data_IF_361092903337
#
_entry.id   IF_361092903337
#
_cell.length_a   1.000
_cell.length_b   1.000
_cell.length_c   1.000
_cell.angle_alpha   90.00
_cell.angle_beta   90.00
_cell.angle_gamma   90.00
#
_symmetry.space_group_name_H-M   'P 1'
#
loop_
_entity.id
_entity.type
_entity.pdbx_description
1 polymer ?
#
# COMPACT_ATOMS: atom_id res chain seq x y z
N UNK A 1 -22.63 -24.40 -8.87
CA UNK A 1 -22.94 -22.82 -8.90
C UNK A 1 -22.00 -22.97 -10.41
N UNK A 2 -22.03 -21.62 -10.77
CA UNK A 2 -21.50 -21.78 -12.59
C UNK A 2 -20.18 -20.99 -12.09
N UNK A 3 -18.82 -21.31 -12.59
CA UNK A 3 -17.51 -20.67 -12.51
C UNK A 3 -17.64 -19.14 -13.35
N UNK A 4 -16.62 -18.47 -12.58
CA UNK A 4 -16.30 -17.17 -13.20
C UNK A 4 -15.20 -17.77 -14.13
N UNK A 5 -15.38 -17.07 -15.15
CA UNK A 5 -14.75 -17.04 -16.29
C UNK A 5 -13.17 -16.30 -16.41
N UNK A 6 -12.08 -16.06 -16.49
CA UNK A 6 -10.99 -15.60 -16.13
C UNK A 6 -9.83 -15.55 -16.99
N UNK A 7 -9.92 -14.26 -17.83
CA UNK A 7 -8.78 -13.54 -18.45
C UNK A 7 -7.25 -13.24 -17.89
N UNK A 8 -6.17 -13.69 -18.48
CA UNK A 8 -4.77 -13.27 -18.23
C UNK A 8 -4.11 -12.22 -18.99
N UNK A 9 -4.54 -10.80 -18.45
CA UNK A 9 -3.50 -9.87 -19.53
C UNK A 9 -1.99 -9.92 -19.02
N UNK A 10 -1.27 -10.72 -19.50
CA UNK A 10 0.02 -10.89 -19.62
C UNK A 10 0.65 -12.35 -19.30
N UNK A 11 2.01 -12.42 -19.45
CA UNK A 11 2.23 -13.90 -19.68
C UNK A 11 3.71 -13.40 -18.38
N UNK A 12 3.38 -13.04 -17.34
CA UNK A 12 4.52 -12.43 -16.48
C UNK A 12 4.74 -13.59 -15.74
N UNK A 13 5.87 -13.44 -14.93
CA UNK A 13 6.68 -14.67 -14.47
C UNK A 13 5.85 -15.48 -13.10
N UNK A 14 4.97 -13.74 -12.40
CA UNK A 14 4.49 -13.84 -11.07
C UNK A 14 2.93 -15.04 -11.30
N UNK A 15 2.59 -14.03 -12.39
CA UNK A 15 0.94 -14.79 -13.01
C UNK A 15 1.42 -16.33 -13.93
N UNK A 16 2.54 -16.83 -14.15
CA UNK A 16 2.45 -18.17 -14.56
C UNK A 16 3.04 -19.51 -13.25
N UNK A 17 3.72 -18.66 -12.69
CA UNK A 17 4.38 -19.94 -11.90
C UNK A 17 3.62 -20.01 -10.58
N UNK A 18 2.58 -18.39 -10.15
CA UNK A 18 2.50 -18.77 -9.11
C UNK A 18 0.74 -18.68 -9.08
N UNK A 19 0.10 -17.31 -9.43
CA UNK A 19 -0.97 -17.08 -9.32
C UNK A 19 -2.26 -17.93 -10.57
N UNK A 20 -1.70 -17.76 -12.00
CA UNK A 20 -2.41 -18.79 -12.79
C UNK A 20 -3.17 -20.69 -12.42
N UNK A 21 -1.96 -21.11 -11.93
CA UNK A 21 -2.20 -21.97 -11.18
C UNK A 21 -2.97 -22.26 -10.19
N UNK A 22 -2.90 -21.29 -9.12
CA UNK A 22 -3.93 -21.23 -7.91
C UNK A 22 -5.35 -20.76 -8.45
N UNK A 23 -5.43 -19.98 -9.82
CA UNK A 23 -6.90 -20.15 -10.23
C UNK A 23 -7.51 -21.02 -10.51
N UNK A 24 -6.54 -21.78 -11.28
CA UNK A 24 -7.33 -23.17 -12.17
C UNK A 24 -7.65 -24.30 -10.69
N UNK A 25 -6.59 -23.83 -9.64
CA UNK A 25 -7.53 -24.96 -8.31
C UNK A 25 -8.28 -24.02 -7.54
N UNK A 26 -8.27 -23.47 -7.65
CA UNK A 26 -9.58 -22.40 -7.00
C UNK A 26 -10.72 -22.62 -6.96
N UNK A 27 -11.93 -22.60 -6.38
CA UNK A 27 -13.65 -23.58 -6.79
C UNK A 27 -14.21 -22.01 -6.98
N UNK A 28 -15.18 -22.47 -7.90
CA UNK A 28 -15.69 -21.21 -8.62
C UNK A 28 -15.07 -20.40 -9.78
N UNK A 29 -13.93 -20.95 -10.32
CA UNK A 29 -12.71 -20.36 -10.89
C UNK A 29 -12.65 -21.15 -12.43
N UNK A 30 -12.59 -20.77 -13.14
CA UNK A 30 -11.79 -21.00 -14.74
C UNK A 30 -11.28 -20.86 -15.43
N UNK A 31 -9.89 -20.80 -15.83
CA UNK A 31 -9.03 -19.94 -16.63
C UNK A 31 -9.40 -20.18 -17.97
N UNK A 32 -9.96 -19.23 -19.09
CA UNK A 32 -10.73 -19.67 -20.45
C UNK A 32 -9.40 -19.32 -21.07
N UNK A 33 -8.52 -17.96 -21.24
CA UNK A 33 -8.00 -17.06 -21.68
C UNK A 33 -7.00 -16.67 -21.35
N UNK A 34 -6.08 -16.51 -22.20
CA UNK A 34 -4.39 -15.57 -21.67
C UNK A 34 -3.87 -14.52 -23.10
N UNK A 35 -3.86 -13.42 -22.76
CA UNK A 35 -3.13 -12.61 -23.88
C UNK A 35 -1.52 -12.25 -23.04
N UNK A 36 -0.97 -11.86 -24.61
CA UNK A 36 0.36 -11.03 -24.62
C UNK A 36 0.57 -9.89 -25.51
N UNK A 37 1.69 -9.32 -25.51
CA UNK A 37 1.79 -8.61 -26.39
C UNK A 37 2.05 -9.20 -27.84
N UNK A 38 2.26 -10.10 -28.15
CA UNK A 38 2.70 -11.02 -29.61
C UNK A 38 1.86 -12.40 -28.92
N UNK A 39 1.18 -13.18 -30.36
CA UNK A 39 0.65 -14.53 -30.06
C UNK A 39 1.53 -15.03 -29.60
N UNK A 40 2.40 -15.44 -30.13
CA UNK A 40 3.41 -16.45 -29.86
C UNK A 40 3.53 -16.77 -28.23
N UNK A 41 3.87 -15.64 -27.67
CA UNK A 41 4.07 -15.56 -26.05
C UNK A 41 2.85 -16.00 -25.96
N UNK A 42 1.81 -16.06 -25.51
CA UNK A 42 0.12 -15.65 -25.08
C UNK A 42 0.43 -17.70 -25.71
N UNK A 43 0.39 -18.15 -26.98
CA UNK A 43 0.61 -19.51 -27.57
C UNK A 43 1.28 -20.09 -26.46
N UNK A 44 2.48 -19.75 -26.30
CA UNK A 44 3.19 -20.67 -25.55
C UNK A 44 3.03 -20.88 -23.90
N UNK A 45 2.38 -19.79 -23.29
CA UNK A 45 1.61 -19.19 -21.94
C UNK A 45 0.95 -20.72 -21.84
N UNK A 46 -0.07 -20.65 -22.60
CA UNK A 46 -1.34 -21.33 -22.94
C UNK A 46 -1.12 -22.46 -22.84
N UNK A 47 -0.50 -23.31 -23.58
CA UNK A 47 -0.06 -24.23 -23.96
C UNK A 47 0.85 -25.11 -22.64
N UNK A 48 1.55 -24.18 -22.22
CA UNK A 48 2.41 -24.95 -20.57
C UNK A 48 1.25 -24.77 -19.97
N UNK A 49 0.20 -23.92 -19.55
CA UNK A 49 -0.88 -23.91 -18.35
C UNK A 49 -2.25 -24.83 -18.78
N UNK A 50 -2.31 -25.08 -19.79
CA UNK A 50 -3.66 -26.06 -20.16
C UNK A 50 -4.81 -25.02 -20.84
N UNK A 51 -4.55 -23.74 -20.88
CA UNK A 51 -5.47 -22.92 -21.13
C UNK A 51 -6.00 -22.20 -22.52
N UNK A 52 -7.18 -22.79 -22.72
CA UNK A 52 -7.88 -23.06 -24.23
C UNK A 52 -7.70 -22.06 -25.22
N UNK A 53 -7.62 -20.42 -24.81
CA UNK A 53 -7.03 -19.52 -25.40
C UNK A 53 -6.59 -18.52 -25.45
N UNK A 54 -5.65 -18.23 -26.55
CA UNK A 54 -4.39 -17.21 -26.81
C UNK A 54 -4.94 -15.93 -27.61
N UNK A 55 -4.40 -14.87 -26.66
CA UNK A 55 -4.66 -13.57 -27.48
C UNK A 55 -3.01 -13.27 -28.05
N UNK A 56 -3.39 -12.30 -29.18
CA UNK A 56 -1.72 -11.81 -29.21
C UNK A 56 -2.03 -10.21 -29.23
N UNK A 57 -3.32 -9.49 -28.03
CA UNK A 57 -3.09 -8.74 -27.72
C UNK A 57 -4.18 -8.55 -26.50
N UNK A 58 -3.76 -7.84 -25.33
CA UNK A 58 -4.84 -7.39 -24.96
C UNK A 58 -6.07 -6.36 -24.66
N UNK A 59 -6.03 -6.44 -25.97
CA UNK A 59 -7.64 -5.83 -26.37
C UNK A 59 -8.66 -6.55 -26.96
N UNK A 60 -7.82 -8.06 -27.76
CA UNK A 60 -8.30 -8.84 -28.51
C UNK A 60 -9.33 -9.94 -26.64
N UNK A 61 -8.48 -10.08 -26.15
CA UNK A 61 -8.82 -10.66 -24.39
C UNK A 61 -9.97 -10.58 -24.34
N UNK A 62 -10.03 -8.62 -24.04
CA UNK A 62 -10.81 -7.54 -23.51
C UNK A 62 -12.47 -7.51 -24.03
N UNK A 63 -12.10 -7.80 -25.85
CA UNK A 63 -13.24 -7.95 -26.54
C UNK A 63 -14.08 -9.11 -26.32
N UNK A 64 -13.46 -10.55 -25.69
CA UNK A 64 -13.95 -11.86 -25.55
C UNK A 64 -15.40 -11.89 -25.22
N UNK A 65 -16.46 -12.35 -25.53
CA UNK A 65 -17.54 -12.65 -24.90
C UNK A 65 -17.65 -13.72 -23.69
N UNK A 66 -16.38 -14.79 -23.78
CA UNK A 66 -16.36 -15.64 -22.67
C UNK A 66 -15.59 -15.01 -21.65
N UNK A 67 -15.13 -13.89 -21.43
CA UNK A 67 -14.24 -13.62 -20.18
C UNK A 67 -15.30 -13.26 -19.32
N UNK A 68 -15.46 -12.81 -18.12
CA UNK A 68 -16.03 -12.46 -17.28
C UNK A 68 -14.92 -11.71 -16.11
N UNK A 69 -14.11 -12.06 -15.89
CA UNK A 69 -12.93 -11.18 -14.90
C UNK A 69 -11.86 -11.42 -15.65
N UNK A 70 -10.82 -10.05 -15.36
CA UNK A 70 -9.08 -9.98 -15.51
C UNK A 70 -8.67 -10.13 -14.56
N UNK A 71 -7.56 -10.98 -14.48
CA UNK A 71 -6.09 -10.55 -13.52
C UNK A 71 -4.87 -10.29 -14.68
N UNK A 72 -4.33 -8.94 -13.96
CA UNK A 72 -3.72 -7.70 -14.27
C UNK A 72 -2.38 -8.51 -13.45
N UNK A 73 -0.94 -8.97 -14.21
CA UNK A 73 0.11 -9.02 -13.48
C UNK A 73 1.44 -8.00 -14.76
N UNK A 74 1.20 -7.26 -14.91
CA UNK A 74 1.70 -6.02 -15.80
C UNK A 74 2.75 -5.58 -15.18
N UNK A 75 3.67 -4.75 -15.77
CA UNK A 75 4.38 -3.64 -14.89
C UNK A 75 3.58 -2.76 -14.20
N UNK A 76 3.76 -1.99 -13.42
CA UNK A 76 3.45 -0.94 -12.30
C UNK A 76 2.72 0.16 -12.67
N UNK A 77 3.29 0.41 -14.07
CA UNK A 77 3.04 1.76 -15.14
C UNK A 77 1.93 1.28 -15.74
N UNK A 78 1.47 -0.31 -16.16
CA UNK A 78 0.42 -0.56 -17.17
C UNK A 78 -0.77 -0.83 -16.32
N UNK A 79 -0.59 -1.01 -14.92
CA UNK A 79 -1.72 -1.31 -14.02
C UNK A 79 -3.17 -0.32 -14.04
N UNK A 80 -2.61 1.02 -14.43
CA UNK A 80 -4.11 2.01 -14.37
C UNK A 80 -4.72 1.98 -15.73
N UNK A 81 -4.05 1.73 -16.93
CA UNK A 81 -4.39 1.45 -18.02
C UNK A 81 -5.32 0.55 -18.88
N UNK A 82 -4.85 -0.73 -17.94
CA UNK A 82 -5.66 -1.41 -18.36
C UNK A 82 -6.90 -1.98 -17.78
N UNK A 83 -6.68 -1.72 -16.32
CA UNK A 83 -7.60 -1.67 -15.54
C UNK A 83 -8.87 -1.20 -15.95
N UNK A 84 -8.27 0.20 -16.31
CA UNK A 84 -9.52 1.53 -16.92
C UNK A 84 -10.31 0.90 -18.11
N UNK A 85 -9.37 0.42 -19.08
CA UNK A 85 -9.69 -0.65 -20.25
C UNK A 85 -10.59 -1.73 -20.14
N UNK A 86 -10.22 -2.78 -19.20
CA UNK A 86 -11.11 -3.58 -18.41
C UNK A 86 -12.56 -3.67 -18.05
N UNK A 87 -12.38 -1.98 -17.25
CA UNK A 87 -13.63 -2.01 -17.05
C UNK A 87 -14.78 -1.34 -18.05
N UNK A 88 -14.10 -0.84 -18.47
CA UNK A 88 -14.97 -0.32 -20.39
C UNK A 88 -15.41 -1.39 -21.24
N UNK A 89 -15.10 -2.35 -20.77
CA UNK A 89 -15.02 -3.64 -21.64
C UNK A 89 -15.99 -4.55 -20.90
N UNK A 90 -16.89 -4.22 -19.51
CA UNK A 90 -17.62 -4.65 -18.68
C UNK A 90 -16.95 -6.22 -17.84
N UNK A 91 -15.41 -5.79 -17.42
CA UNK A 91 -14.37 -7.05 -16.64
C UNK A 91 -14.50 -6.87 -15.55
N UNK A 92 -14.56 -7.67 -14.43
CA UNK A 92 -13.84 -7.86 -13.25
C UNK A 92 -12.38 -7.74 -13.12
N UNK A 93 -12.02 -7.06 -12.19
CA UNK A 93 -10.15 -7.04 -12.14
C UNK A 93 -9.95 -7.18 -11.10
N UNK A 94 -8.94 -8.07 -11.04
CA UNK A 94 -7.78 -8.38 -9.92
C UNK A 94 -6.56 -7.84 -10.59
N UNK A 95 -6.52 -6.69 -10.08
CA UNK A 95 -5.11 -6.16 -10.38
C UNK A 95 -3.86 -6.27 -9.76
N UNK A 96 -2.31 -6.98 -9.84
CA UNK A 96 -1.53 -7.07 -8.82
C UNK A 96 -0.89 -5.80 -8.24
N UNK A 97 -0.26 -6.12 -7.03
CA UNK A 97 0.13 -5.26 -6.14
C UNK A 97 1.53 -4.52 -6.49
N UNK A 98 1.85 -3.03 -6.66
CA UNK A 98 1.26 -1.78 -6.03
C UNK A 98 -0.34 -1.58 -7.12
N UNK A 99 -1.40 -1.54 -6.91
CA UNK A 99 -2.53 -0.95 -7.49
C UNK A 99 -2.08 -0.34 -8.59
N UNK A 100 -1.30 0.52 -8.40
CA UNK A 100 -0.95 1.93 -9.30
C UNK A 100 0.34 3.06 -8.52
N UNK A 101 0.69 3.73 -9.71
CA UNK A 101 1.61 4.49 -9.30
C UNK A 101 1.37 5.69 -8.38
N UNK A 102 0.40 5.99 -8.21
CA UNK A 102 -0.12 6.95 -7.60
C UNK A 102 -1.43 6.61 -6.88
N UNK A 103 -1.95 7.56 -5.48
CA UNK A 103 -3.45 7.18 -4.95
C UNK A 103 -4.21 7.83 -6.04
N UNK A 104 -3.96 9.12 -6.97
CA UNK A 104 -4.59 9.41 -7.87
C UNK A 104 -5.18 8.62 -9.09
N UNK A 105 -4.66 7.68 -9.39
CA UNK A 105 -4.72 6.59 -10.08
C UNK A 105 -5.17 5.64 -10.38
N UNK A 106 -5.20 5.04 -8.58
CA UNK A 106 -6.24 3.97 -7.97
C UNK A 106 -7.30 4.34 -7.48
N UNK A 107 -7.60 5.72 -7.21
CA UNK A 107 -9.03 6.01 -7.08
C UNK A 107 -9.29 6.69 -8.72
N UNK A 108 -8.73 6.76 -9.92
CA UNK A 108 -9.21 6.74 -11.15
C UNK A 108 -9.70 5.71 -12.03
N UNK A 109 -8.74 3.83 -11.42
CA UNK A 109 -9.31 2.89 -11.59
C UNK A 109 -10.40 2.82 -11.08
N UNK A 110 -10.98 2.93 -9.41
CA UNK A 110 -11.90 2.58 -8.78
C UNK A 110 -13.33 3.40 -9.52
N UNK A 111 -13.08 4.96 -9.64
CA UNK A 111 -14.04 5.50 -9.99
C UNK A 111 -14.36 4.62 -11.34
N UNK A 112 -13.74 4.19 -12.19
CA UNK A 112 -13.79 3.62 -13.43
C UNK A 112 -14.48 2.33 -13.25
N UNK A 113 -14.16 1.63 -12.87
CA UNK A 113 -14.70 0.05 -12.07
C UNK A 113 -16.39 0.41 -11.39
N UNK A 114 -16.20 1.29 -10.73
CA UNK A 114 -17.86 2.03 -9.94
C UNK A 114 -18.83 2.00 -10.78
N UNK A 115 -18.53 3.25 -12.40
CA UNK A 115 -19.32 3.40 -13.07
C UNK A 115 -19.75 2.29 -14.14
N UNK A 116 -18.69 1.62 -14.41
CA UNK A 116 -18.87 0.56 -15.09
C UNK A 116 -19.86 -0.89 -14.53
N UNK A 117 -19.83 -0.95 -13.33
CA UNK A 117 -20.76 -1.69 -12.48
C UNK A 117 -19.49 -2.98 -12.08
N UNK A 118 -18.70 -2.77 -12.41
CA UNK A 118 -17.69 -4.18 -12.21
C UNK A 118 -16.81 -3.94 -10.77
N UNK A 119 -15.73 -5.18 -10.53
CA UNK A 119 -15.46 -4.88 -9.03
C UNK A 119 -14.00 -4.94 -9.35
N UNK A 120 -13.49 -4.16 -8.56
CA UNK A 120 -11.74 -3.92 -8.63
C UNK A 120 -11.17 -4.31 -7.13
N UNK A 121 -10.38 -5.03 -7.21
CA UNK A 121 -9.81 -5.97 -5.98
C UNK A 121 -8.05 -5.91 -6.28
N UNK A 122 -6.98 -5.67 -5.49
CA UNK A 122 -5.41 -5.41 -5.27
C UNK A 122 -5.02 -6.53 -5.02
N UNK A 123 -4.27 -7.32 -5.69
CA UNK A 123 -4.15 -9.05 -5.05
C UNK A 123 -2.80 -9.15 -4.01
N UNK A 124 -3.54 -8.56 -2.86
CA UNK A 124 -2.22 -8.36 -1.62
C UNK A 124 -3.02 -9.93 -1.17
N UNK A 125 -1.95 -10.91 -1.78
CA UNK A 125 -2.18 -12.54 -1.30
C UNK A 125 -2.49 -12.56 0.07
N UNK A 126 -1.43 -12.12 0.78
CA UNK A 126 -0.19 -12.63 1.90
C UNK A 126 -1.96 -12.24 2.58
N UNK A 127 -2.93 -11.44 2.78
CA UNK A 127 -4.10 -11.03 3.15
C UNK A 127 -4.88 -12.14 3.67
N UNK A 128 -5.16 -12.83 2.88
CA UNK A 128 -5.74 -14.35 2.83
C UNK A 128 -5.32 -14.99 3.67
N UNK A 129 -4.19 -15.37 3.56
CA UNK A 129 -3.31 -16.61 4.55
C UNK A 129 -4.13 -16.50 6.03
N UNK A 130 -4.46 -17.77 6.67
CA UNK A 130 -5.06 -17.45 7.79
C UNK A 130 -4.70 -17.26 9.19
N UNK A 131 -3.25 -17.60 9.14
CA UNK A 131 -2.34 -16.55 10.20
C UNK A 131 -2.02 -15.19 10.47
N UNK A 132 -2.79 -14.48 9.25
CA UNK A 132 -2.61 -13.10 9.05
C UNK A 132 -4.19 -12.65 9.82
N UNK A 133 -4.85 -13.47 8.95
CA UNK A 133 -6.82 -13.23 9.35
C UNK A 133 -6.79 -13.67 10.72
N UNK A 134 -5.64 -14.47 11.84
CA UNK A 134 -5.59 -14.98 12.92
C UNK A 134 -5.19 -13.72 14.00
N UNK A 135 -4.14 -13.20 13.08
CA UNK A 135 -2.86 -12.42 13.97
C UNK A 135 -3.68 -11.06 13.86
N UNK A 136 -4.80 -10.08 12.82
CA UNK A 136 -5.72 -9.47 13.03
C UNK A 136 -6.85 -9.38 13.53
N UNK A 137 -7.06 -10.51 13.96
CA UNK A 137 -8.41 -10.99 15.20
C UNK A 137 -8.03 -10.53 16.73
N UNK A 138 -6.56 -11.44 16.66
CA UNK A 138 -5.93 -11.43 18.13
C UNK A 138 -5.20 -10.24 18.26
N UNK A 139 -4.99 -9.36 17.12
CA UNK A 139 -4.61 -7.69 17.87
C UNK A 139 -6.25 -7.02 17.89
N UNK A 140 -7.10 -7.40 17.13
CA UNK A 140 -8.34 -6.33 17.32
C UNK A 140 -8.81 -6.84 18.72
N UNK A 141 -8.43 -8.13 18.98
CA UNK A 141 -9.17 -8.79 20.40
C UNK A 141 -8.57 -8.43 21.52
N UNK A 142 -7.49 -7.56 21.48
CA UNK A 142 -6.56 -6.89 22.61
C UNK A 142 -5.80 -7.88 23.58
N UNK A 143 -5.78 -8.94 22.51
CA UNK A 143 -4.88 -10.00 23.06
C UNK A 143 -3.25 -10.10 23.65
N UNK A 144 -2.74 -8.59 22.63
CA UNK A 144 -1.98 -8.23 23.35
C UNK A 144 -1.60 -6.94 23.79
N UNK A 145 -2.97 -6.29 24.69
CA UNK A 145 -3.37 -5.00 24.78
C UNK A 145 -3.27 -4.10 23.89
N UNK A 146 -3.07 -2.42 23.70
CA UNK A 146 -2.71 -1.54 22.74
C UNK A 146 -1.79 -1.95 21.89
N UNK A 147 -2.30 -2.51 21.13
CA UNK A 147 -0.73 -2.23 19.47
C UNK A 147 -0.45 -0.94 19.85
N UNK A 148 1.09 -0.87 19.97
CA UNK A 148 1.82 0.57 20.03
C UNK A 148 2.60 0.57 18.89
N UNK A 149 3.65 -0.68 18.43
CA UNK A 149 4.03 -0.28 17.29
C UNK A 149 3.91 -1.77 15.96
N UNK A 150 4.08 -1.11 15.16
CA UNK A 150 4.69 -2.72 14.08
C UNK A 150 5.79 -2.33 13.31
N UNK A 151 6.59 -3.77 13.45
CA UNK A 151 7.73 -3.63 12.72
C UNK A 151 7.91 -4.59 11.52
N UNK A 152 8.25 -4.53 10.29
CA UNK A 152 8.60 -5.65 9.20
C UNK A 152 9.31 -4.85 8.17
N UNK A 153 10.16 -5.98 8.00
CA UNK A 153 11.06 -6.21 6.86
C UNK A 153 10.40 -6.69 5.93
N UNK A 154 10.74 -6.80 4.34
CA UNK A 154 10.81 -7.18 3.50
C UNK A 154 11.94 -7.32 2.47
N UNK A 155 13.12 -8.40 2.31
CA UNK A 155 14.10 -7.70 1.14
C UNK A 155 14.67 -8.88 0.43
N UNK A 156 14.78 -8.82 -0.31
CA UNK A 156 16.00 -9.71 -1.10
C UNK A 156 16.77 -9.32 -2.18
N UNK A 157 18.00 -9.50 -2.17
CA UNK A 157 19.10 -9.67 -3.43
C UNK A 157 18.77 -9.62 -4.81
N UNK A 158 18.54 -8.46 -5.46
CA UNK A 158 18.47 -8.30 -6.94
C UNK A 158 18.96 -7.32 -6.88
N UNK A 159 20.86 -7.08 -8.13
CA UNK A 159 21.04 -6.14 -8.65
C UNK A 159 21.04 -6.18 -10.38
N UNK A 160 19.97 -7.16 -10.76
CA UNK A 160 19.99 -7.24 -12.15
C UNK A 160 19.59 -5.72 -12.85
N UNK A 161 19.84 -5.30 -13.24
CA UNK A 161 19.49 -3.75 -14.05
C UNK A 161 18.16 -3.80 -15.05
N UNK A 162 18.28 -4.87 -15.84
CA UNK A 162 17.21 -5.18 -17.02
C UNK A 162 16.14 -5.46 -16.35
N UNK A 163 16.25 -5.78 -14.66
CA UNK A 163 14.67 -5.79 -14.25
C UNK A 163 13.61 -4.71 -13.87
N UNK A 164 12.31 -5.04 -14.19
CA UNK A 164 11.86 -3.63 -14.32
C UNK A 164 11.61 -2.99 -12.55
N UNK A 165 11.62 -3.84 -11.73
CA UNK A 165 11.90 -3.09 -10.43
C UNK A 165 13.10 -2.34 -10.45
N UNK A 166 14.54 -2.39 -11.08
CA UNK A 166 15.37 -1.62 -11.15
C UNK A 166 14.96 -0.59 -12.16
N UNK A 167 13.80 -0.30 -12.62
CA UNK A 167 13.40 0.57 -13.77
C UNK A 167 12.70 1.71 -13.45
N UNK A 168 13.18 3.27 -13.50
CA UNK A 168 11.92 4.12 -12.46
C UNK A 168 10.62 4.16 -13.31
N UNK A 169 11.05 4.66 -14.48
CA UNK A 169 10.00 4.91 -15.80
C UNK A 169 9.29 3.68 -15.59
N UNK A 170 9.04 2.39 -15.02
CA UNK A 170 8.17 1.02 -15.27
C UNK A 170 7.57 1.16 -13.88
N UNK A 171 7.74 1.90 -12.97
CA UNK A 171 7.27 2.50 -11.57
C UNK A 171 8.25 1.54 -10.47
N UNK A 172 9.11 0.99 -10.70
CA UNK A 172 10.17 0.17 -10.43
C UNK A 172 10.75 0.98 -8.73
N UNK A 173 11.78 0.20 -7.72
CA UNK A 173 11.61 0.77 -6.56
C UNK A 173 11.40 -0.48 -5.50
N UNK A 174 12.27 -0.71 -4.54
CA UNK A 174 11.97 -1.92 -3.94
C UNK A 174 10.47 -1.07 -2.81
N UNK A 175 10.40 0.01 -2.76
CA UNK A 175 9.04 0.65 -1.76
C UNK A 175 7.94 0.09 -3.08
N UNK A 176 7.68 -0.06 -4.22
CA UNK A 176 6.52 -0.37 -4.85
C UNK A 176 6.33 -1.45 -4.63
N UNK A 177 7.80 -2.35 -5.09
CA UNK A 177 7.42 -3.69 -5.20
C UNK A 177 7.16 -4.95 -3.57
N UNK A 178 7.99 -4.48 -2.50
CA UNK A 178 8.07 -5.40 -0.81
C UNK A 178 7.48 -3.88 0.01
N UNK A 179 8.24 -2.79 -0.34
CA UNK A 179 7.41 -2.24 0.82
C UNK A 179 6.27 -1.31 1.27
N UNK A 180 5.60 -2.27 -0.14
CA UNK A 180 3.97 -1.86 -0.27
C UNK A 180 3.47 -2.96 0.99
N UNK A 181 4.25 -4.41 0.71
CA UNK A 181 3.69 -5.17 1.72
C UNK A 181 3.76 -4.21 3.36
N UNK A 182 5.12 -3.98 3.59
CA UNK A 182 5.07 -3.56 5.17
C UNK A 182 4.29 -2.08 5.19
N UNK A 183 3.88 -1.27 4.47
CA UNK A 183 2.86 0.00 4.56
C UNK A 183 1.49 -0.91 4.52
N UNK A 184 0.81 -2.21 3.73
CA UNK A 184 0.23 -2.77 3.86
C UNK A 184 -0.15 -3.46 5.09
N UNK A 185 0.58 -3.57 5.88
CA UNK A 185 0.79 -4.57 6.59
C UNK A 185 0.56 -3.78 8.63
N UNK A 186 0.80 -3.08 8.15
CA UNK A 186 1.18 -1.51 9.35
C UNK A 186 -0.22 -1.37 9.09
N UNK A 187 -1.17 -0.65 8.20
CA UNK A 187 -2.15 -0.34 7.98
C UNK A 187 -3.59 -1.15 8.21
N UNK A 188 -3.22 -2.33 8.10
CA UNK A 188 -4.18 -3.82 8.55
C UNK A 188 -3.77 -4.14 10.01
N UNK A 189 -3.08 -4.05 10.07
CA UNK A 189 -2.90 -4.20 11.87
C UNK A 189 -3.39 -2.92 12.85
N UNK A 190 -2.38 -2.02 12.33
CA UNK A 190 -2.97 -0.47 13.40
C UNK A 190 -4.66 -0.54 13.18
N UNK A 191 -5.27 -0.65 11.95
CA UNK A 191 -6.79 -0.48 11.51
C UNK A 191 -6.81 1.09 11.10
N UNK A 192 -6.06 1.36 10.92
CA UNK A 192 -5.87 2.98 10.47
C UNK A 192 -5.39 3.54 9.44
N UNK A 193 -5.52 5.01 9.12
CA UNK A 193 -4.27 5.32 8.19
C UNK A 193 -3.30 6.16 9.18
N UNK A 194 -2.23 6.18 8.50
CA UNK A 194 -1.66 6.98 9.38
C UNK A 194 -1.61 8.14 9.70
N UNK A 195 -1.52 8.57 10.76
CA UNK A 195 -1.58 9.63 11.21
C UNK A 195 -0.25 10.41 11.93
N UNK A 196 0.54 11.50 11.64
CA UNK A 196 1.49 12.46 11.96
C UNK A 196 1.77 13.43 12.87
N UNK A 197 2.56 13.48 14.01
CA UNK A 197 3.08 14.48 14.53
C UNK A 197 4.42 14.51 14.58
N UNK A 198 4.96 15.67 13.78
CA UNK A 198 6.96 16.15 13.53
C UNK A 198 6.83 17.45 14.06
N UNK A 199 7.98 17.07 14.95
CA UNK A 199 8.64 18.53 15.24
C UNK A 199 10.15 18.46 14.62
N UNK A 200 10.02 19.54 14.05
CA UNK A 200 10.90 19.40 12.65
C UNK A 200 12.34 19.73 12.86
N UNK A 201 12.48 20.53 14.47
CA UNK A 201 13.96 20.02 15.47
C UNK A 201 13.26 20.19 16.75
N UNK A 202 13.45 18.45 17.40
CA UNK A 202 12.51 18.42 18.47
C UNK A 202 13.45 18.70 19.93
N UNK A 203 14.54 18.82 19.68
CA UNK A 203 15.36 18.66 21.35
C UNK A 203 16.38 20.79 20.97
N UNK A 204 16.96 21.05 20.43
CA UNK A 204 17.79 21.91 20.68
C UNK A 204 17.31 22.81 19.24
N UNK A 205 16.38 23.56 19.47
CA UNK A 205 15.43 24.27 18.93
C UNK A 205 16.76 25.81 18.79
N UNK A 206 16.74 26.11 17.60
CA UNK A 206 18.02 27.38 17.12
C UNK A 206 16.85 28.40 17.86
N UNK A 207 17.30 29.31 18.77
CA UNK A 207 16.48 30.31 19.31
C UNK A 207 16.31 31.59 18.38
N UNK A 208 17.05 31.43 16.94
CA UNK A 208 16.45 32.78 16.23
C UNK A 208 16.22 32.69 14.92
N UNK A 209 15.45 31.72 14.79
CA UNK A 209 14.15 31.32 13.58
C UNK A 209 12.91 30.69 14.03
N UNK A 210 11.97 30.76 13.18
CA UNK A 210 10.66 30.21 13.32
C UNK A 210 10.73 28.71 13.24
N UNK A 211 10.29 28.12 14.41
CA UNK A 211 10.24 26.48 14.29
C UNK A 211 8.34 26.21 13.75
N UNK A 212 8.43 24.92 13.44
CA UNK A 212 7.44 24.54 13.23
C UNK A 212 6.87 23.03 13.70
N UNK A 213 5.19 22.57 14.07
CA UNK A 213 5.47 21.69 14.26
C UNK A 213 4.17 21.34 13.25
N UNK A 214 4.06 20.15 12.67
CA UNK A 214 3.14 19.57 11.30
C UNK A 214 3.01 18.09 12.12
N UNK A 215 1.20 18.57 11.56
CA UNK A 215 0.30 17.14 12.21
C UNK A 215 -0.30 17.15 10.79
N UNK A 216 0.35 15.88 10.52
CA UNK A 216 -0.61 15.04 9.85
C UNK A 216 -1.62 14.49 10.27
N UNK A 217 -2.75 14.90 9.91
CA UNK A 217 -4.14 13.55 10.61
C UNK A 217 -5.38 13.85 9.67
N UNK A 218 -6.69 13.25 10.49
CA UNK A 218 -7.85 12.99 9.45
C UNK A 218 -7.47 12.09 7.89
N UNK A 219 -8.07 12.05 7.11
CA UNK A 219 -8.24 11.27 5.94
C UNK A 219 -8.78 9.36 6.16
N UNK A 220 -9.93 9.17 5.91
CA UNK A 220 -10.23 7.95 5.44
C UNK A 220 -10.17 7.55 3.93
N UNK A 221 -9.90 6.80 3.82
CA UNK A 221 -9.87 6.49 2.04
C UNK A 221 -11.26 6.68 1.65
N UNK A 222 -11.18 7.15 0.57
CA UNK A 222 -10.23 7.68 -0.40
C UNK A 222 -9.51 9.20 -0.15
N UNK A 223 -9.88 9.82 0.87
CA UNK A 223 -9.62 11.33 1.83
C UNK A 223 -8.03 10.73 1.78
N UNK A 224 -7.15 11.37 1.30
CA UNK A 224 -5.15 11.88 1.39
C UNK A 224 -5.52 12.76 3.32
N UNK A 225 -4.57 12.32 3.93
CA UNK A 225 -4.79 12.87 5.44
C UNK A 225 -3.82 14.63 4.86
N UNK A 226 -4.85 15.41 5.67
CA UNK A 226 -4.04 16.58 5.51
C UNK A 226 -2.86 16.67 6.45
N UNK A 227 -2.12 18.01 5.87
CA UNK A 227 -0.81 18.19 7.08
C UNK A 227 -0.74 19.55 7.31
N UNK A 228 -1.62 20.00 8.76
CA UNK A 228 -1.34 21.16 9.02
C UNK A 228 -0.28 21.22 9.74
N UNK A 229 0.30 23.08 9.20
CA UNK A 229 1.70 23.27 9.80
C UNK A 229 1.03 24.42 11.00
N UNK A 230 2.00 23.91 12.02
CA UNK A 230 2.00 25.47 13.49
C UNK A 230 3.35 25.88 13.28
N UNK A 231 2.97 26.78 13.32
CA UNK A 231 4.68 27.85 13.05
C UNK A 231 4.45 28.45 14.28
N UNK A 232 5.84 28.43 15.27
CA UNK A 232 6.03 29.35 16.02
C UNK A 232 7.24 30.17 16.28
N UNK A 233 7.20 31.73 16.91
CA UNK A 233 8.11 32.52 16.27
C UNK A 233 9.46 31.79 17.27
N UNK A 234 10.55 32.89 16.69
CA UNK A 234 11.95 32.50 17.62
C UNK A 234 11.70 32.82 19.12
N UNK A 235 12.52 31.53 19.74
CA UNK A 235 11.79 31.52 21.34
C UNK A 235 13.21 30.71 21.87
N UNK A 236 14.26 31.25 23.14
CA UNK A 236 15.37 30.79 23.54
C UNK A 236 14.48 29.74 24.22
N UNK A 237 14.80 28.65 24.56
CA UNK A 237 14.35 27.67 25.41
C UNK A 237 15.23 27.69 26.95
N UNK A 238 16.39 28.08 26.36
CA UNK A 238 17.16 28.06 27.92
C UNK A 238 16.70 29.22 28.54
N UNK A 239 16.62 30.55 27.97
CA UNK A 239 16.35 31.48 28.81
C UNK A 239 14.97 31.23 29.58
N UNK A 240 13.98 30.34 28.45
CA UNK A 240 12.44 30.37 28.91
C UNK A 240 12.52 29.28 30.39
N UNK A 241 13.57 28.16 30.08
CA UNK A 241 13.69 27.43 31.18
C UNK A 241 13.89 27.94 32.65
N UNK A 242 14.92 28.93 32.48
CA UNK A 242 15.93 29.51 33.53
C UNK A 242 14.50 30.77 34.29
N UNK A 243 14.12 31.60 33.20
CA UNK A 243 13.01 31.99 33.76
C UNK A 243 11.53 31.60 34.67
N UNK A 244 11.36 30.77 33.77
CA UNK A 244 10.44 29.93 34.91
C UNK A 244 10.89 29.11 36.12
N UNK A 245 11.62 28.49 36.34
CA UNK A 245 12.54 27.98 37.35
C UNK A 245 12.93 29.61 38.52
N UNK A 246 12.67 30.63 37.78
CA UNK A 246 13.15 31.36 38.97
C UNK A 246 11.90 32.33 39.15
N UNK A 247 10.99 32.30 38.35
CA UNK A 247 9.44 32.66 38.93
C UNK A 247 8.89 31.55 39.79
N UNK A 248 8.61 30.06 39.64
CA UNK A 248 8.54 29.50 40.96
C UNK A 248 9.60 29.30 42.07
N UNK A 249 10.46 29.61 41.91
CA UNK A 249 11.58 30.21 43.50
C UNK A 249 10.56 31.61 43.99
N UNK A 250 10.81 32.52 42.88
CA UNK A 250 10.03 33.89 43.49
C UNK A 250 8.68 33.70 44.48
N UNK A 251 7.53 33.35 43.60
CA UNK A 251 6.12 33.19 43.93
C UNK A 251 6.13 31.82 45.10
N UNK A 252 7.01 30.88 44.79
CA UNK A 252 6.78 29.77 45.92
C UNK A 252 6.31 28.60 45.61
N UNK A 253 6.16 28.64 44.11
CA UNK A 253 4.70 27.51 43.88
C UNK A 253 5.71 26.38 42.92
N UNK A 254 5.66 25.51 42.42
CA UNK A 254 5.91 24.33 41.87
C UNK A 254 6.96 24.45 40.99
N UNK A 255 7.85 23.77 40.08
CA UNK A 255 8.56 24.27 39.07
C UNK A 255 7.39 23.69 37.90
N UNK A 256 7.58 23.93 36.73
CA UNK A 256 6.70 23.30 35.84
C UNK A 256 6.80 22.16 35.07
N UNK A 257 7.83 21.96 35.56
CA UNK A 257 8.16 19.86 35.06
C UNK A 257 9.04 19.50 36.91
N UNK A 258 7.83 19.07 37.24
CA UNK A 258 8.34 18.14 38.63
C UNK A 258 9.12 17.04 38.86
N UNK A 259 9.71 17.14 40.01
CA UNK A 259 11.09 16.38 40.10
C UNK A 259 10.86 15.03 40.16
N UNK A 260 9.74 14.34 40.30
CA UNK A 260 8.86 13.26 39.77
C UNK A 260 9.29 12.44 38.26
N UNK A 261 9.19 14.08 37.40
CA UNK A 261 9.12 13.19 35.93
C UNK A 261 10.40 12.95 35.69
N UNK A 262 12.05 13.58 36.15
CA UNK A 262 12.89 13.37 36.40
C UNK A 262 13.78 11.90 37.12
N UNK A 263 12.20 11.89 38.15
CA UNK A 263 13.15 10.51 38.81
C UNK A 263 12.63 9.37 38.12
N UNK A 264 11.63 9.50 37.01
CA UNK A 264 10.95 8.45 36.33
C UNK A 264 11.37 8.43 35.64
N UNK A 265 12.30 8.87 34.73
CA UNK A 265 13.36 9.23 33.81
C UNK A 265 14.56 8.35 33.57
N UNK A 266 15.04 8.52 35.00
CA UNK A 266 16.04 7.70 35.59
C UNK A 266 15.91 6.22 36.42
N UNK A 267 14.68 5.82 35.76
CA UNK A 267 14.13 4.27 36.02
C UNK A 267 13.97 3.83 35.03
N UNK A 268 14.10 4.08 33.57
CA UNK A 268 14.08 3.15 32.30
C UNK A 268 15.44 2.92 32.09
#
# INVERSE_FOLDING_TARGET
MKNLRWGILSTADIGITKVIPAIQRAEHCEVVAIASRTLDRAAAAAARLGIPTAYGSYEELLAAGDVDAVYIPLPNDGHAEWTIKAAGAGKHVLCEKPLALSSAQAEEMARACAAAGVKLGEAFMYRHHSAWVETVRLVRTGAIGRLQAVQSFFSYYNDDPADIRNRVERGGGATMDIGCYCINLSRMLFGAEPSRIEVEIPFNIPPDRETRVLLTSGGDPPVAPATEARTFPPADQYSIQASLFARAVLEGTGVPVPIEDAVANMKV
#
